data_IF_737815203111
#
_entry.id   IF_737815203111
#
_cell.length_a   1.000
_cell.length_b   1.000
_cell.length_c   1.000
_cell.angle_alpha   90.00
_cell.angle_beta   90.00
_cell.angle_gamma   90.00
#
_symmetry.space_group_name_H-M   'P 1'
#
loop_
_entity.id
_entity.type
_entity.pdbx_description
1 polymer ?
#
# COMPACT_ATOMS: atom_id res chain seq x y z
N UNK A 1 26.85 -10.08 13.70
CA UNK A 1 26.70 -11.13 11.99
C UNK A 1 26.24 -10.24 11.41
N UNK A 2 26.91 -9.86 9.76
CA UNK A 2 26.50 -9.18 9.06
C UNK A 2 25.62 -10.16 7.83
N UNK A 3 24.72 -9.33 7.24
CA UNK A 3 23.86 -10.36 5.99
C UNK A 3 23.05 -9.38 5.55
N UNK A 4 23.70 -9.70 4.18
CA UNK A 4 22.82 -9.06 3.17
C UNK A 4 21.99 -10.27 1.70
N UNK A 5 21.03 -9.45 1.64
CA UNK A 5 19.97 -10.57 0.90
C UNK A 5 19.13 -10.07 -0.16
N UNK A 6 19.58 -10.26 -1.51
CA UNK A 6 18.82 -10.04 -3.04
C UNK A 6 18.03 -10.84 -3.44
N UNK A 7 16.18 -10.63 -3.34
CA UNK A 7 15.29 -11.17 -4.29
C UNK A 7 15.13 -10.16 -5.60
N UNK A 8 14.99 -11.11 -6.52
CA UNK A 8 14.14 -10.58 -7.83
C UNK A 8 13.30 -10.63 -8.10
N UNK A 9 12.28 -9.69 -8.62
CA UNK A 9 10.98 -10.21 -8.61
C UNK A 9 10.39 -9.16 -9.60
N UNK A 10 9.34 -9.65 -10.62
CA UNK A 10 8.72 -8.49 -11.26
C UNK A 10 7.27 -8.07 -10.54
N UNK A 11 7.02 -7.13 -10.55
CA UNK A 11 6.18 -6.65 -9.77
C UNK A 11 5.80 -5.25 -9.39
N UNK A 12 5.42 -4.88 -8.40
CA UNK A 12 4.95 -3.62 -8.24
C UNK A 12 5.64 -3.29 -6.83
N UNK A 13 5.82 -1.74 -6.22
CA UNK A 13 5.57 -1.50 -5.04
C UNK A 13 4.68 -0.88 -4.49
N UNK A 14 3.58 -1.07 -3.37
CA UNK A 14 2.37 -0.29 -2.55
C UNK A 14 2.72 -0.12 -1.04
N UNK A 15 1.93 1.31 -0.42
CA UNK A 15 2.42 1.15 0.79
C UNK A 15 1.54 0.35 1.42
N UNK A 16 1.93 -0.49 2.16
CA UNK A 16 1.93 -1.78 3.29
C UNK A 16 0.24 -1.07 3.74
N UNK A 17 0.53 0.15 4.23
CA UNK A 17 -0.76 -0.11 4.79
C UNK A 17 -2.39 0.15 3.79
N UNK A 18 -2.21 0.77 2.68
CA UNK A 18 -3.07 0.54 1.89
C UNK A 18 -3.74 -1.02 1.56
N UNK A 19 -2.13 -1.68 1.10
CA UNK A 19 -2.02 -3.51 0.83
C UNK A 19 -3.13 -4.64 2.50
N UNK A 20 -2.70 -3.57 3.47
CA UNK A 20 -3.33 -4.12 4.45
C UNK A 20 -4.42 -4.13 4.71
N UNK A 21 -5.19 -2.56 4.53
CA UNK A 21 -6.68 -2.30 4.67
C UNK A 21 -7.27 -2.95 2.99
N UNK A 22 -6.71 -2.98 1.87
CA UNK A 22 -6.98 -4.22 0.82
C UNK A 22 -7.45 -5.71 1.05
N UNK A 23 -6.28 -6.22 1.91
CA UNK A 23 -6.62 -7.44 2.53
C UNK A 23 -7.77 -7.56 3.62
N UNK A 24 -7.95 -7.10 4.77
CA UNK A 24 -8.96 -6.80 5.53
C UNK A 24 -10.48 -6.70 4.67
N UNK A 25 -10.35 -5.80 3.93
CA UNK A 25 -11.69 -5.35 3.28
C UNK A 25 -11.85 -6.78 2.25
N UNK A 26 -11.33 -7.00 1.27
CA UNK A 26 -11.45 -8.57 0.61
C UNK A 26 -11.92 -9.74 1.64
N UNK A 27 -11.23 -9.80 2.56
CA UNK A 27 -11.92 -10.53 4.13
C UNK A 27 -13.27 -10.60 4.06
N UNK A 28 -13.66 -9.82 4.44
CA UNK A 28 -14.90 -8.91 4.75
C UNK A 28 -15.89 -9.29 3.40
N UNK A 29 -15.51 -8.94 2.54
CA UNK A 29 -16.70 -8.88 1.29
C UNK A 29 -16.61 -9.96 0.10
N UNK A 30 -15.73 -10.84 0.40
CA UNK A 30 -15.27 -12.06 -0.06
C UNK A 30 -16.71 -12.94 -0.47
N UNK A 31 -17.77 -12.81 0.47
CA UNK A 31 -19.20 -13.67 0.56
C UNK A 31 -20.27 -12.90 -0.59
N UNK A 32 -20.10 -11.57 -0.13
CA UNK A 32 -20.92 -10.84 -0.74
C UNK A 32 -20.80 -10.93 -1.88
N UNK A 33 -19.14 -10.38 -2.20
CA UNK A 33 -19.07 -10.41 -3.72
C UNK A 33 -19.21 -11.58 -5.27
N UNK A 34 -19.04 -12.93 -3.67
CA UNK A 34 -19.65 -14.11 -4.65
C UNK A 34 -20.72 -13.65 -4.70
N UNK A 35 -21.78 -13.79 -3.99
CA UNK A 35 -23.14 -13.63 -3.86
C UNK A 35 -23.73 -12.83 -4.95
N UNK A 36 -22.94 -11.78 -5.44
CA UNK A 36 -23.24 -10.66 -6.21
C UNK A 36 -22.80 -11.28 -8.08
N UNK A 37 -21.50 -12.15 -7.83
CA UNK A 37 -21.27 -12.96 -9.28
C UNK A 37 -21.91 -14.18 -9.94
N UNK A 38 -22.77 -14.44 -8.48
CA UNK A 38 -23.75 -15.90 -8.65
C UNK A 38 -25.06 -15.36 -9.16
N UNK A 39 -25.17 -14.15 -8.34
CA UNK A 39 -26.80 -13.06 -9.25
C UNK A 39 -26.19 -12.74 -11.05
N UNK A 40 -25.31 -12.36 -11.22
CA UNK A 40 -24.52 -12.15 -12.43
C UNK A 40 -24.86 -13.08 -13.41
N UNK A 41 -24.06 -14.21 -13.20
CA UNK A 41 -24.46 -15.46 -13.76
C UNK A 41 -25.50 -15.93 -13.53
N UNK A 42 -26.25 -16.35 -12.61
CA UNK A 42 -27.94 -16.86 -13.00
C UNK A 42 -28.44 -15.80 -13.87
N UNK A 43 -28.35 -14.57 -13.60
CA UNK A 43 -29.42 -13.60 -14.93
C UNK A 43 -28.98 -13.48 -16.27
N UNK A 44 -26.87 -14.16 -16.69
CA UNK A 44 -26.42 -14.37 -18.17
C UNK A 44 -27.63 -15.40 -18.15
N UNK A 45 -27.63 -16.24 -17.96
CA UNK A 45 -28.34 -18.02 -17.97
C UNK A 45 -29.45 -17.78 -17.87
N UNK A 46 -30.03 -16.73 -17.67
CA UNK A 46 -32.26 -16.66 -17.85
C UNK A 46 -32.30 -17.61 -16.50
N UNK A 47 -31.76 -17.36 -15.32
CA UNK A 47 -32.28 -18.84 -14.18
C UNK A 47 -32.54 -18.01 -12.99
N UNK A 48 -32.08 -16.80 -13.01
CA UNK A 48 -32.52 -15.80 -11.95
C UNK A 48 -34.14 -15.98 -11.38
N UNK A 49 -34.57 -17.01 -10.73
CA UNK A 49 -36.15 -16.39 -10.49
C UNK A 49 -35.95 -15.85 -8.85
N UNK A 50 -36.54 -14.89 -9.28
CA UNK A 50 -37.18 -13.92 -7.38
C UNK A 50 -38.34 -14.12 -7.37
N UNK A 51 -38.54 -14.96 -6.30
CA UNK A 51 -40.02 -14.87 -5.43
C UNK A 51 -40.42 -13.58 -4.82
N UNK A 52 -41.69 -13.30 -4.74
CA UNK A 52 -42.12 -12.42 -3.85
C UNK A 52 -41.37 -11.01 -3.57
N UNK A 53 -41.02 -10.38 -4.90
CA UNK A 53 -40.76 -8.67 -4.21
C UNK A 53 -42.45 -8.01 -4.41
N UNK A 54 -42.88 -7.67 -4.11
CA UNK A 54 -43.60 -6.13 -4.26
C UNK A 54 -43.07 -5.07 -4.92
N UNK A 55 -41.60 -4.51 -5.10
CA UNK A 55 -41.39 -3.60 -5.12
C UNK A 55 -41.17 -3.63 -6.72
N UNK A 56 -40.93 -2.07 -7.58
CA UNK A 56 -41.11 -1.97 -8.29
C UNK A 56 -39.51 -1.85 -9.55
N UNK A 57 -39.21 -2.08 -8.79
CA UNK A 57 -37.18 -2.59 -9.18
C UNK A 57 -36.91 -3.97 -8.95
N UNK A 58 -36.81 -5.05 -9.33
CA UNK A 58 -36.18 -6.28 -9.19
C UNK A 58 -34.54 -6.74 -9.46
N UNK A 59 -34.17 -7.22 -8.32
CA UNK A 59 -32.73 -7.55 -8.96
C UNK A 59 -32.45 -7.97 -9.82
N UNK A 60 -33.35 -9.02 -11.03
CA UNK A 60 -33.32 -9.15 -11.90
C UNK A 60 -33.42 -7.96 -13.28
N UNK A 61 -34.29 -7.08 -13.18
CA UNK A 61 -34.10 -5.87 -14.14
C UNK A 61 -32.46 -5.05 -14.03
N UNK A 62 -31.70 -5.13 -12.99
CA UNK A 62 -30.56 -4.10 -12.54
C UNK A 62 -29.43 -4.82 -13.56
N UNK A 63 -28.95 -3.95 -14.47
CA UNK A 63 -28.31 -4.37 -15.64
C UNK A 63 -26.94 -4.94 -15.12
N UNK A 64 -26.12 -5.29 -15.78
CA UNK A 64 -24.72 -5.93 -15.59
C UNK A 64 -23.61 -5.09 -14.64
N UNK A 65 -23.60 -4.38 -15.77
CA UNK A 65 -22.63 -2.82 -14.67
C UNK A 65 -23.29 -2.18 -14.06
N UNK A 66 -24.68 -2.24 -13.16
CA UNK A 66 -25.04 -1.90 -11.75
C UNK A 66 -24.85 -2.48 -10.77
N UNK A 67 -24.58 -3.95 -10.90
CA UNK A 67 -24.24 -4.91 -9.75
C UNK A 67 -22.42 -4.88 -9.62
N UNK A 68 -21.55 -4.32 -11.18
CA UNK A 68 -20.20 -4.48 -11.01
C UNK A 68 -20.34 -2.89 -10.02
N UNK A 69 -21.17 -1.75 -10.12
CA UNK A 69 -20.95 -0.65 -9.34
C UNK A 69 -20.91 -1.13 -7.82
N UNK A 70 -21.94 -1.70 -7.70
CA UNK A 70 -22.27 -2.06 -6.36
C UNK A 70 -21.06 -3.25 -5.31
N UNK A 71 -20.40 -3.96 -6.22
CA UNK A 71 -19.31 -4.32 -5.90
C UNK A 71 -18.51 -3.44 -5.75
N UNK A 72 -17.86 -2.53 -6.79
CA UNK A 72 -16.69 -1.40 -6.07
C UNK A 72 -17.16 -0.51 -5.41
N UNK A 73 -18.58 -0.02 -4.91
CA UNK A 73 -19.03 0.59 -4.02
C UNK A 73 -18.43 -0.12 -2.50
N UNK A 74 -19.10 -1.41 -2.46
CA UNK A 74 -19.12 -2.17 -1.21
C UNK A 74 -17.86 -2.44 -1.18
N UNK A 75 -16.98 -2.73 -1.87
CA UNK A 75 -15.24 -3.22 -1.28
C UNK A 75 -14.81 -1.37 -1.05
N UNK A 76 -14.90 -0.27 -1.66
CA UNK A 76 -14.80 1.45 -1.19
C UNK A 76 -14.56 1.27 0.30
N UNK A 77 -16.36 0.99 0.77
CA UNK A 77 -16.55 1.24 1.93
C UNK A 77 -15.62 0.38 3.26
N UNK A 78 -15.77 -0.64 2.21
CA UNK A 78 -15.13 -1.59 3.61
C UNK A 78 -13.27 -1.46 3.87
N UNK A 79 -12.82 -1.25 2.96
CA UNK A 79 -11.69 -0.48 2.23
C UNK A 79 -11.39 0.89 3.43
N UNK A 80 -12.22 1.56 3.33
CA UNK A 80 -12.22 2.48 4.37
C UNK A 80 -12.79 2.65 5.51
N UNK A 81 -13.67 1.41 5.73
CA UNK A 81 -14.02 1.18 7.26
C UNK A 81 -12.69 0.60 8.06
N UNK A 82 -11.83 -0.67 6.95
CA UNK A 82 -10.62 -1.00 7.69
C UNK A 82 -9.65 0.08 7.86
N UNK A 83 -9.39 0.60 7.53
CA UNK A 83 -8.67 2.18 7.71
C UNK A 83 -8.80 2.45 8.94
N UNK A 84 -10.58 3.53 9.29
CA UNK A 84 -10.78 4.11 10.08
C UNK A 84 -10.85 3.17 11.61
N UNK A 85 -10.86 1.39 11.25
CA UNK A 85 -10.93 0.40 12.47
C UNK A 85 -9.57 1.01 13.13
N UNK A 86 -8.61 0.63 11.82
CA UNK A 86 -7.11 0.57 12.36
C UNK A 86 -7.02 1.99 13.16
N UNK A 87 -7.28 2.99 12.58
CA UNK A 87 -7.14 4.22 13.37
C UNK A 87 -7.58 4.52 14.60
N UNK A 88 -8.89 4.15 14.83
CA UNK A 88 -9.74 4.23 16.12
C UNK A 88 -8.90 3.13 17.07
N UNK A 89 -8.61 2.00 16.43
CA UNK A 89 -7.78 1.27 17.90
C UNK A 89 -6.46 2.15 18.32
N UNK A 90 -5.65 2.80 17.37
CA UNK A 90 -4.34 3.63 17.66
C UNK A 90 -4.61 5.14 18.05
N UNK A 91 -5.78 5.94 17.86
CA UNK A 91 -6.16 7.32 18.73
C UNK A 91 -6.32 6.96 19.71
N UNK A 92 -5.64 8.26 20.94
CA UNK A 92 -5.93 8.09 22.37
C UNK A 92 -7.32 8.35 22.73
N UNK A 93 -8.00 8.16 23.72
CA UNK A 93 -9.41 8.90 24.15
C UNK A 93 -9.50 10.40 23.82
N UNK A 94 -8.73 11.21 23.98
CA UNK A 94 -8.62 12.63 23.37
C UNK A 94 -9.74 12.68 21.95
N UNK A 95 -8.50 11.93 21.30
CA UNK A 95 -8.62 11.96 19.73
C UNK A 95 -10.00 11.04 19.47
N UNK A 96 -10.30 10.00 19.93
CA UNK A 96 -11.51 9.21 19.93
C UNK A 96 -12.89 10.37 20.38
N UNK A 97 -13.15 10.79 21.54
CA UNK A 97 -13.94 11.74 21.69
C UNK A 97 -14.40 13.13 21.18
N UNK A 98 -13.55 13.54 20.58
CA UNK A 98 -13.33 15.00 19.78
C UNK A 98 -13.64 14.45 18.47
N UNK A 99 -13.60 13.29 17.58
CA UNK A 99 -14.09 12.46 16.52
C UNK A 99 -15.76 12.45 16.60
N UNK A 100 -15.79 11.98 17.84
CA UNK A 100 -17.46 12.02 18.16
C UNK A 100 -18.19 13.00 18.40
N UNK A 101 -17.89 14.45 18.06
CA UNK A 101 -18.28 15.37 18.47
C UNK A 101 -18.87 15.80 19.81
N UNK A 102 -18.13 14.58 20.73
CA UNK A 102 -18.51 14.72 22.03
C UNK A 102 -17.89 15.56 22.73
N UNK A 103 -18.22 17.20 22.58
CA UNK A 103 -17.14 17.92 23.49
C UNK A 103 -17.15 18.41 24.67
N UNK A 104 -17.75 17.82 25.48
CA UNK A 104 -18.07 17.86 27.27
C UNK A 104 -16.65 17.04 27.74
N UNK A 105 -15.59 17.21 26.95
CA UNK A 105 -13.83 16.84 28.03
C UNK A 105 -13.80 17.98 29.17
N UNK A 106 -13.84 17.58 30.31
CA UNK A 106 -13.47 18.20 30.66
C UNK A 106 -11.73 19.20 31.69
N UNK A 107 -11.30 18.06 30.78
CA UNK A 107 -9.25 18.75 29.99
C UNK A 107 -10.04 19.50 29.12
N UNK A 108 -10.73 19.68 28.61
CA UNK A 108 -10.07 21.12 27.05
C UNK A 108 -11.18 22.62 27.54
N UNK A 109 -11.14 22.23 29.05
CA UNK A 109 -12.27 23.45 29.27
C UNK A 109 -11.07 24.28 30.20
N UNK A 110 -10.13 23.90 30.63
CA UNK A 110 -8.67 24.13 31.38
C UNK A 110 -7.49 24.66 30.20
N UNK A 111 -7.52 24.80 28.95
CA UNK A 111 -7.01 25.35 27.78
C UNK A 111 -7.52 26.55 27.74
N UNK A 112 -6.39 27.42 28.17
CA UNK A 112 -6.64 28.88 27.37
C UNK A 112 -7.49 28.99 26.11
N UNK A 113 -8.69 29.61 25.74
CA UNK A 113 -9.17 30.21 24.76
C UNK A 113 -8.87 31.04 23.78
N UNK A 114 -7.22 30.88 24.12
CA UNK A 114 -6.35 31.56 22.43
C UNK A 114 -5.73 30.46 21.64
N UNK A 115 -6.36 28.80 21.53
CA UNK A 115 -5.75 28.15 20.91
C UNK A 115 -7.13 27.89 19.87
N UNK A 116 -8.36 28.12 20.01
CA UNK A 116 -9.24 28.06 19.28
C UNK A 116 -9.68 28.24 17.37
N UNK A 117 -8.22 29.18 16.92
CA UNK A 117 -8.29 29.05 15.91
C UNK A 117 -7.64 28.09 15.23
N UNK A 118 -7.67 26.54 16.23
CA UNK A 118 -7.23 25.28 15.23
C UNK A 118 -7.99 25.00 13.91
N UNK A 119 -7.72 25.22 13.06
CA UNK A 119 -8.42 24.63 11.88
C UNK A 119 -8.26 23.39 12.34
N UNK A 120 -9.77 22.46 11.22
CA UNK A 120 -9.72 21.11 11.40
C UNK A 120 -8.56 19.53 10.91
N UNK A 121 -7.40 20.92 11.05
CA UNK A 121 -6.16 19.55 10.85
C UNK A 121 -5.66 18.47 11.34
N UNK A 122 -6.64 18.33 12.82
CA UNK A 122 -5.94 17.29 13.53
C UNK A 122 -6.65 16.24 13.65
N UNK A 123 -7.62 15.96 12.91
CA UNK A 123 -8.34 14.88 12.73
C UNK A 123 -7.43 13.98 12.31
N UNK A 124 -6.92 12.82 12.92
CA UNK A 124 -6.46 11.70 12.28
C UNK A 124 -7.60 10.61 11.31
N UNK A 125 -7.68 11.21 10.75
CA UNK A 125 -8.97 10.47 9.74
C UNK A 125 -8.63 9.69 8.62
N UNK A 126 -7.41 9.77 8.37
CA UNK A 126 -6.40 9.03 7.37
C UNK A 126 -5.52 8.83 7.64
N UNK A 127 -5.17 7.70 7.32
CA UNK A 127 -3.58 6.84 7.29
C UNK A 127 -2.49 7.70 7.23
N UNK A 128 -1.51 7.70 7.99
CA UNK A 128 -0.63 8.53 7.64
C UNK A 128 -0.13 9.33 9.38
N UNK A 129 1.31 10.23 9.40
CA UNK A 129 1.28 10.59 10.28
C UNK A 129 0.53 11.37 11.27
N UNK A 130 0.12 11.33 12.57
CA UNK A 130 -0.91 11.50 13.53
C UNK A 130 -0.45 13.14 14.27
N UNK A 131 -1.85 14.12 13.70
CA UNK A 131 -1.24 15.47 14.27
C UNK A 131 -1.89 15.26 15.92
N UNK A 132 -1.14 14.70 16.81
CA UNK A 132 -1.97 14.42 17.94
C UNK A 132 -1.14 15.40 18.70
N UNK A 133 -1.56 16.16 19.95
CA UNK A 133 -0.60 17.50 20.27
C UNK A 133 0.57 16.98 21.33
N UNK A 134 0.03 15.83 22.08
CA UNK A 134 0.34 15.16 23.50
C UNK A 134 0.95 13.86 22.73
N UNK A 135 1.37 13.67 21.76
CA UNK A 135 2.21 12.47 20.78
C UNK A 135 1.38 11.04 21.44
N UNK A 136 0.40 11.08 21.96
CA UNK A 136 -0.16 9.76 22.11
C UNK A 136 -0.66 8.50 21.06
N UNK A 137 -1.04 9.21 20.09
CA UNK A 137 -1.43 8.31 19.14
C UNK A 137 -0.35 8.16 18.35
N UNK A 138 0.74 8.91 18.78
CA UNK A 138 1.86 7.67 17.77
C UNK A 138 2.43 7.19 18.75
N UNK A 139 2.23 6.66 20.27
CA UNK A 139 2.81 6.31 20.93
C UNK A 139 1.72 4.62 20.48
N UNK A 140 0.34 5.09 20.67
CA UNK A 140 -0.14 3.72 19.96
C UNK A 140 0.31 2.98 18.86
N UNK A 141 0.91 3.70 17.97
CA UNK A 141 1.54 3.19 17.03
C UNK A 141 2.59 2.44 17.15
N UNK A 142 3.71 2.89 17.74
CA UNK A 142 4.62 2.26 18.32
C UNK A 142 4.13 1.04 18.72
N UNK A 143 3.45 1.13 20.58
CA UNK A 143 3.09 -0.26 20.58
C UNK A 143 2.42 -0.97 20.32
N UNK A 144 2.00 -1.03 18.85
CA UNK A 144 1.09 -1.79 17.94
C UNK A 144 1.90 -2.63 17.01
N UNK A 145 3.00 -1.79 16.70
CA UNK A 145 3.83 -2.27 15.64
C UNK A 145 3.41 -2.27 14.64
N UNK A 146 2.34 -1.90 13.91
CA UNK A 146 1.96 -2.23 13.09
C UNK A 146 2.70 -1.44 11.27
N UNK A 147 3.34 -0.35 11.68
CA UNK A 147 4.75 0.10 11.10
C UNK A 147 5.70 -0.23 10.25
N UNK A 148 6.39 -1.80 11.72
CA UNK A 148 7.40 -1.73 11.48
C UNK A 148 7.16 -3.76 11.11
N UNK A 149 6.23 -4.20 11.80
CA UNK A 149 5.60 -5.98 12.16
C UNK A 149 4.43 -6.17 11.67
N UNK A 150 4.20 -6.74 10.50
CA UNK A 150 3.50 -7.68 10.28
C UNK A 150 3.15 -9.25 10.49
N UNK A 151 1.68 -9.31 11.52
CA UNK A 151 1.36 -10.22 12.08
C UNK A 151 1.19 -11.08 11.40
N UNK A 152 1.09 -12.82 12.35
CA UNK A 152 0.30 -13.89 11.17
C UNK A 152 -1.08 -13.50 10.06
N UNK A 153 -1.68 -13.17 11.15
CA UNK A 153 -2.94 -12.86 10.43
C UNK A 153 -3.14 -11.43 9.22
N UNK A 154 -2.31 -10.65 9.43
CA UNK A 154 -2.49 -10.00 8.40
C UNK A 154 -1.59 -10.67 7.04
N UNK A 155 -0.59 -11.26 7.51
CA UNK A 155 0.09 -11.84 6.09
C UNK A 155 -0.79 -12.75 5.67
N UNK A 156 -1.53 -13.55 6.37
CA UNK A 156 -2.36 -14.20 5.88
C UNK A 156 -3.58 -13.94 5.08
N UNK A 157 -4.26 -12.61 5.41
CA UNK A 157 -5.33 -11.95 4.77
C UNK A 157 -4.61 -11.32 3.38
N UNK A 158 -3.30 -10.52 3.59
CA UNK A 158 -2.39 -10.03 2.60
C UNK A 158 -2.48 -11.55 1.51
N UNK A 159 -1.91 -12.54 1.90
CA UNK A 159 -1.79 -14.04 1.08
C UNK A 159 -3.32 -14.43 0.38
N UNK A 160 -4.31 -14.60 1.13
CA UNK A 160 -5.33 -14.60 0.58
C UNK A 160 -6.02 -13.94 -0.50
N UNK A 161 -5.50 -12.45 -0.21
CA UNK A 161 -6.15 -11.13 -1.09
C UNK A 161 -5.10 -11.79 -2.81
N UNK A 162 -3.46 -12.09 -2.49
CA UNK A 162 -3.05 -11.72 -3.61
C UNK A 162 -2.66 -13.23 -4.98
N UNK A 163 -3.29 -13.87 -3.32
CA UNK A 163 -3.33 -15.54 -4.20
C UNK A 163 -4.49 -15.40 -5.43
N UNK A 164 -5.80 -14.76 -4.74
CA UNK A 164 -6.91 -14.47 -6.10
C UNK A 164 -7.09 -13.97 -7.26
N UNK A 165 -5.37 -13.10 -6.97
CA UNK A 165 -4.84 -12.37 -8.39
C UNK A 165 -4.00 -13.19 -9.12
N UNK A 166 -3.72 -14.03 -8.16
CA UNK A 166 -2.35 -15.30 -8.58
C UNK A 166 -0.60 -14.46 -8.82
N UNK A 167 -1.22 -13.60 -7.78
CA UNK A 167 0.24 -12.66 -7.40
C UNK A 167 0.71 -13.37 -5.81
N UNK A 168 1.97 -13.19 -5.24
CA UNK A 168 2.31 -13.24 -3.71
C UNK A 168 3.09 -11.40 -3.39
N UNK A 169 3.65 -11.77 -2.40
CA UNK A 169 4.69 -11.03 -1.51
C UNK A 169 6.08 -11.47 -2.16
N UNK A 170 6.75 -10.94 -2.36
CA UNK A 170 8.16 -10.94 -2.41
C UNK A 170 9.29 -11.20 -1.44
N UNK A 171 8.78 -10.40 -0.51
CA UNK A 171 9.14 -10.60 1.05
C UNK A 171 7.80 -10.42 2.45
N UNK A 172 7.87 -10.85 3.18
CA UNK A 172 6.83 -10.98 4.36
C UNK A 172 7.58 -9.28 5.18
N UNK A 173 8.59 -9.09 5.06
CA UNK A 173 9.57 -8.23 5.43
C UNK A 173 8.30 -6.92 4.52
N UNK A 174 8.40 -5.83 5.56
CA UNK A 174 8.55 -4.30 4.81
C UNK A 174 9.46 -3.40 4.64
N UNK A 175 9.39 -2.94 3.34
CA UNK A 175 11.03 -2.04 3.02
C UNK A 175 10.36 -0.33 3.68
N UNK A 176 11.67 0.38 4.25
CA UNK A 176 11.37 1.74 5.08
C UNK A 176 12.40 1.99 4.03
N UNK A 177 12.00 3.56 4.08
CA UNK A 177 12.70 4.53 3.40
C UNK A 177 14.18 4.69 4.27
N UNK A 178 13.80 5.52 5.72
CA UNK A 178 15.05 5.44 6.60
C UNK A 178 15.11 4.01 7.71
N UNK A 179 16.31 2.71 7.30
CA UNK A 179 15.87 1.73 8.15
C UNK A 179 15.94 2.25 9.66
N UNK A 180 16.61 3.61 9.94
CA UNK A 180 17.01 3.93 11.52
C UNK A 180 15.50 4.54 12.16
N UNK A 181 14.58 4.64 11.27
CA UNK A 181 13.34 5.49 11.81
C UNK A 181 12.11 4.80 11.85
N UNK A 182 12.69 2.91 11.07
CA UNK A 182 11.47 1.93 10.89
C UNK A 182 10.07 2.35 11.24
N UNK A 183 10.01 3.23 12.59
CA UNK A 183 9.37 2.42 13.89
C UNK A 183 8.04 4.01 13.60
N UNK A 184 8.61 5.11 12.54
CA UNK A 184 7.54 6.08 12.54
C UNK A 184 7.57 6.01 11.13
N UNK A 185 7.50 5.10 9.59
CA UNK A 185 7.23 5.28 8.42
C UNK A 185 6.10 4.41 8.44
N UNK A 186 4.93 5.73 7.93
CA UNK A 186 4.18 5.34 8.12
C UNK A 186 3.43 5.09 5.96
N UNK A 187 4.39 4.92 5.60
CA UNK A 187 4.78 5.12 3.91
C UNK A 187 5.52 3.77 3.51
N UNK A 188 5.93 2.71 4.38
CA UNK A 188 6.56 1.45 4.48
C UNK A 188 5.90 0.99 3.18
N UNK A 189 7.00 0.19 2.09
CA UNK A 189 6.43 -0.02 0.99
C UNK A 189 6.41 -1.91 1.71
N UNK A 190 5.34 -2.39 0.37
CA UNK A 190 5.06 -3.94 0.22
C UNK A 190 5.40 -3.88 -1.38
N UNK A 191 6.00 -5.49 -1.36
CA UNK A 191 6.26 -5.73 -3.05
C UNK A 191 5.61 -6.65 -3.08
N UNK A 192 4.46 -6.58 -4.12
CA UNK A 192 3.86 -7.67 -5.11
C UNK A 192 4.61 -7.65 -6.10
N UNK A 193 4.35 -9.57 -6.33
CA UNK A 193 4.70 -9.68 -7.40
C UNK A 193 4.38 -11.22 -8.04
N UNK A 194 4.50 -11.38 -9.04
CA UNK A 194 4.38 -12.41 -9.91
C UNK A 194 5.33 -13.80 -9.16
N UNK A 195 4.55 -15.14 -9.06
CA UNK A 195 5.16 -15.98 -8.81
C UNK A 195 6.35 -16.41 -9.72
N UNK A 196 7.42 -16.38 -9.87
CA UNK A 196 8.08 -16.76 -10.98
C UNK A 196 8.18 -18.42 -10.41
N UNK A 197 8.15 -18.78 -11.65
CA UNK A 197 8.21 -20.80 -11.80
C UNK A 197 9.71 -21.01 -11.65
N UNK A 198 10.07 -22.10 -10.68
CA UNK A 198 11.51 -22.29 -10.36
C UNK A 198 10.90 -24.07 -10.81
N UNK A 199 11.91 -24.18 -11.41
CA UNK A 199 11.57 -26.04 -11.84
C UNK A 199 12.07 -26.56 -10.86
N UNK A 200 12.95 -26.16 -9.48
CA UNK A 200 13.54 -27.01 -8.94
C UNK A 200 13.07 -26.62 -7.12
N UNK A 201 12.24 -25.79 -6.85
CA UNK A 201 11.43 -24.92 -5.51
C UNK A 201 10.16 -24.89 -5.59
N UNK A 202 9.93 -25.45 -4.28
CA UNK A 202 8.68 -25.11 -3.81
C UNK A 202 7.95 -24.47 -5.01
N UNK A 203 6.75 -24.06 -5.43
CA UNK A 203 6.36 -23.24 -6.37
C UNK A 203 6.26 -21.59 -5.73
N UNK A 204 6.85 -21.24 -4.54
CA UNK A 204 6.43 -19.79 -4.23
C UNK A 204 7.81 -19.08 -4.07
N UNK A 205 8.81 -19.46 -3.53
CA UNK A 205 9.49 -18.91 -3.53
C UNK A 205 10.65 -18.09 -4.61
N UNK A 206 10.90 -16.58 -4.79
CA UNK A 206 11.50 -16.03 -5.55
C UNK A 206 13.02 -16.40 -5.34
N UNK A 207 13.63 -16.09 -6.60
CA UNK A 207 15.03 -15.84 -6.49
C UNK A 207 16.03 -15.41 -5.82
N UNK A 208 16.15 -15.67 -4.51
CA UNK A 208 16.83 -14.90 -3.31
C UNK A 208 18.10 -15.27 -3.35
N UNK A 209 19.51 -14.33 -2.94
CA UNK A 209 20.65 -14.83 -2.61
C UNK A 209 20.98 -13.98 -1.38
N UNK A 210 21.45 -14.92 -0.31
CA UNK A 210 22.14 -14.60 0.70
C UNK A 210 23.63 -14.52 1.26
N UNK A 211 23.94 -13.58 1.15
CA UNK A 211 25.50 -13.44 1.77
C UNK A 211 25.79 -13.03 2.89
N UNK A 212 26.30 -13.64 3.86
CA UNK A 212 26.54 -13.49 5.06
C UNK A 212 28.21 -13.09 5.47
N UNK A 213 27.97 -12.73 6.49
CA UNK A 213 29.49 -12.20 6.52
C UNK A 213 29.87 -12.40 8.23
N UNK A 214 30.91 -13.50 8.82
CA UNK A 214 30.92 -13.64 10.29
C UNK A 214 32.22 -13.50 10.82
N UNK A 215 32.70 -12.02 10.98
CA UNK A 215 33.95 -11.39 11.44
C UNK A 215 35.03 -12.47 12.10
N UNK A 216 34.08 -13.33 13.06
CA UNK A 216 34.68 -14.51 14.43
C UNK A 216 36.05 -15.31 13.68
N UNK A 217 36.47 -14.73 12.84
CA UNK A 217 37.84 -15.42 12.38
C UNK A 217 38.22 -16.41 12.08
N UNK A 218 37.32 -17.31 11.94
CA UNK A 218 37.47 -19.09 12.19
C UNK A 218 37.03 -19.51 11.34
N UNK A 219 36.07 -19.28 10.02
CA UNK A 219 35.12 -19.80 8.79
C UNK A 219 34.99 -19.05 7.49
N UNK A 220 35.69 -18.45 6.50
CA UNK A 220 35.72 -17.95 5.35
C UNK A 220 34.41 -17.86 4.97
N UNK A 221 33.55 -17.02 5.80
CA UNK A 221 32.13 -16.98 4.91
C UNK A 221 32.06 -16.34 3.35
N UNK A 222 30.82 -16.52 3.33
CA UNK A 222 30.86 -16.33 2.03
C UNK A 222 30.61 -14.93 1.61
N UNK A 223 31.72 -13.53 1.53
CA UNK A 223 31.33 -12.50 0.60
C UNK A 223 30.43 -12.44 -0.39
N UNK A 224 30.77 -13.50 -1.29
CA UNK A 224 29.92 -12.93 -2.19
C UNK A 224 29.03 -14.34 -2.72
N UNK A 225 27.77 -13.92 -3.18
CA UNK A 225 26.86 -14.86 -3.55
C UNK A 225 26.02 -14.62 -4.65
N UNK A 226 26.60 -15.51 -5.75
CA UNK A 226 25.57 -15.35 -7.44
C UNK A 226 25.29 -16.30 -7.72
N UNK A 227 23.94 -15.86 -8.25
CA UNK A 227 22.64 -16.96 -8.43
C UNK A 227 22.64 -16.69 -9.80
N UNK A 228 22.45 -17.74 -10.91
CA UNK A 228 22.22 -18.33 -11.79
C UNK A 228 20.65 -18.20 -12.46
N UNK A 229 20.18 -17.82 -13.50
CA UNK A 229 18.85 -17.33 -14.04
C UNK A 229 18.45 -18.16 -15.31
N UNK A 230 17.86 -18.69 -15.13
CA UNK A 230 17.72 -19.42 -16.82
C UNK A 230 16.54 -18.38 -17.30
N UNK A 231 16.89 -17.92 -18.44
CA UNK A 231 15.62 -17.06 -19.62
C UNK A 231 14.28 -17.53 -18.80
N UNK A 232 13.85 -19.11 -19.01
CA UNK A 232 12.64 -19.57 -18.32
C UNK A 232 12.02 -19.06 -17.56
N UNK A 233 12.85 -18.88 -16.24
CA UNK A 233 12.51 -18.48 -15.04
C UNK A 233 12.25 -17.34 -15.27
N UNK A 234 12.53 -15.79 -16.06
CA UNK A 234 11.97 -15.15 -16.32
C UNK A 234 10.43 -14.45 -16.64
N UNK A 235 10.08 -16.07 -17.98
CA UNK A 235 9.30 -16.17 -18.76
C UNK A 235 7.88 -15.43 -18.09
N UNK A 236 7.17 -13.98 -18.45
CA UNK A 236 5.92 -14.12 -17.85
C UNK A 236 4.74 -14.36 -18.50
N UNK A 237 3.71 -14.84 -17.94
CA UNK A 237 2.61 -14.80 -18.59
C UNK A 237 1.65 -13.65 -19.04
N UNK A 238 1.31 -13.73 -20.28
CA UNK A 238 0.76 -12.90 -21.07
C UNK A 238 -0.62 -11.72 -20.41
N UNK A 239 -0.49 -12.49 -19.19
CA UNK A 239 -1.78 -12.03 -18.44
C UNK A 239 -0.93 -10.90 -17.44
N UNK A 240 0.02 -11.40 -17.03
CA UNK A 240 1.00 -10.84 -15.59
C UNK A 240 0.35 -9.42 -15.63
N UNK A 241 0.54 -8.21 -16.35
CA UNK A 241 0.34 -6.62 -15.97
C UNK A 241 -1.41 -6.94 -15.74
N UNK A 242 -2.09 -6.94 -16.41
CA UNK A 242 -3.59 -7.23 -16.29
C UNK A 242 -3.82 -7.51 -14.60
N UNK A 243 -2.89 -8.81 -14.48
CA UNK A 243 -3.09 -9.37 -13.11
C UNK A 243 -3.05 -8.04 -11.94
N UNK A 244 -1.98 -7.82 -12.02
CA UNK A 244 -1.23 -6.01 -11.48
C UNK A 244 -2.57 -5.44 -11.48
N UNK A 245 -2.81 -4.88 -12.49
CA UNK A 245 -3.70 -3.33 -12.65
C UNK A 245 -4.98 -3.98 -12.00
N UNK A 246 -5.65 -4.92 -12.39
CA UNK A 246 -7.05 -5.39 -11.30
C UNK A 246 -6.38 -5.09 -10.40
N UNK A 247 -5.56 -6.17 -9.41
CA UNK A 247 -5.81 -5.79 -8.19
C UNK A 247 -5.41 -4.02 -7.87
N UNK A 248 -4.71 -3.44 -8.45
CA UNK A 248 -4.69 -1.93 -7.97
C UNK A 248 -5.82 -1.40 -8.15
N UNK A 249 -6.52 -1.05 -9.25
CA UNK A 249 -7.80 -0.38 -9.43
C UNK A 249 -8.81 -1.21 -8.77
N UNK A 250 -9.40 -2.66 -8.33
CA UNK A 250 -10.42 -3.03 -7.65
C UNK A 250 -10.35 -2.83 -6.55
N UNK A 251 -8.67 -2.69 -5.53
CA UNK A 251 -9.02 -2.30 -4.18
C UNK A 251 -7.82 -0.74 -3.83
N UNK A 252 -8.18 0.18 -4.80
CA UNK A 252 -7.10 1.50 -4.90
C UNK A 252 -6.31 1.33 -3.95
N UNK A 253 -5.35 0.67 -4.92
CA UNK A 253 -3.88 0.46 -3.92
C UNK A 253 -3.09 1.75 -4.46
N UNK A 254 -2.01 1.96 -3.31
CA UNK A 254 -1.06 3.27 -3.42
C UNK A 254 -0.27 2.61 -4.57
N UNK A 255 0.32 2.93 -4.98
CA UNK A 255 1.58 2.92 -5.90
C UNK A 255 2.73 3.63 -5.99
N UNK A 256 3.92 3.44 -5.28
CA UNK A 256 4.74 4.30 -5.07
C UNK A 256 6.12 4.09 -6.23
N UNK A 257 6.59 5.23 -7.17
CA UNK A 257 7.79 4.15 -7.83
C UNK A 257 8.98 4.25 -7.58
N UNK A 258 9.57 3.59 -6.76
CA UNK A 258 10.93 3.39 -6.11
C UNK A 258 11.83 4.03 -7.35
N UNK A 259 11.87 3.67 -8.90
CA UNK A 259 12.89 4.42 -9.08
C UNK A 259 12.56 5.37 -9.52
N UNK A 260 11.97 6.77 -9.06
CA UNK A 260 12.05 8.33 -9.13
C UNK A 260 12.33 8.97 -7.73
N UNK A 261 11.70 7.60 -6.59
CA UNK A 261 12.68 7.82 -5.04
C UNK A 261 14.06 8.20 -5.43
N UNK A 262 14.26 9.37 -5.90
CA UNK A 262 15.69 9.53 -5.89
C UNK A 262 16.91 8.33 -5.29
N UNK A 263 17.56 7.32 -6.66
CA UNK A 263 18.70 7.22 -5.99
C UNK A 263 19.57 7.86 -6.03
N UNK A 264 19.94 9.15 -5.58
CA UNK A 264 20.80 9.89 -4.77
C UNK A 264 21.89 8.88 -4.64
N UNK A 265 23.33 8.89 -5.68
CA UNK A 265 23.99 8.65 -4.79
C UNK A 265 24.28 9.15 -3.36
N UNK A 266 25.01 8.36 -2.50
CA UNK A 266 24.76 8.62 -0.74
C UNK A 266 26.42 10.10 -0.82
N UNK A 267 26.21 11.59 -1.13
CA UNK A 267 27.08 12.90 -1.09
C UNK A 267 27.13 12.92 0.24
N UNK A 268 27.60 12.30 1.29
CA UNK A 268 27.28 12.84 2.48
C UNK A 268 27.39 14.41 3.11
N UNK A 269 27.61 15.07 2.11
CA UNK A 269 27.78 16.97 1.91
C UNK A 269 26.50 17.10 1.49
N UNK A 270 25.65 17.96 2.14
CA UNK A 270 24.85 18.77 1.99
C UNK A 270 23.74 18.58 2.61
N UNK A 271 23.62 19.34 4.08
CA UNK A 271 22.80 20.27 4.60
C UNK A 271 22.22 21.35 3.68
N UNK A 272 20.67 21.58 3.96
CA UNK A 272 19.95 22.60 3.44
C UNK A 272 19.11 22.71 2.20
N UNK A 273 17.85 21.99 3.09
CA UNK A 273 16.67 22.59 1.92
C UNK A 273 15.88 23.50 2.65
N UNK A 274 15.52 24.72 1.34
CA UNK A 274 14.99 25.33 1.82
C UNK A 274 13.34 25.27 1.29
N UNK A 275 12.14 25.35 2.12
CA UNK A 275 10.78 25.21 2.58
C UNK A 275 10.23 26.15 1.05
N UNK A 276 9.19 25.84 0.57
CA UNK A 276 8.58 26.50 -0.22
C UNK A 276 6.90 26.15 -0.01
N UNK A 277 6.06 26.91 0.46
CA UNK A 277 4.67 27.00 0.46
C UNK A 277 4.35 27.69 -0.65
N UNK A 278 3.02 27.45 -1.51
CA UNK A 278 2.13 28.41 -2.06
C UNK A 278 1.52 27.45 -2.22
N UNK A 279 -0.31 28.28 -2.13
CA UNK A 279 -0.83 27.63 -3.19
C UNK A 279 -1.93 27.62 -4.25
N UNK A 280 -1.99 26.95 -5.11
CA UNK A 280 -2.55 27.20 -6.78
C UNK A 280 -4.36 27.72 -6.64
N UNK A 281 -4.92 28.65 -6.72
CA UNK A 281 -5.96 29.27 -7.37
C UNK A 281 -6.03 29.28 -8.43
N UNK A 282 -7.58 29.11 -9.14
CA UNK A 282 -7.53 28.89 -10.46
C UNK A 282 -8.15 29.96 -10.78
N UNK A 283 -7.85 30.75 -11.86
CA UNK A 283 -9.30 31.33 -12.75
C UNK A 283 -8.49 31.34 -14.48
N UNK A 284 -9.37 30.89 -15.56
CA UNK A 284 -8.75 31.04 -16.32
C UNK A 284 -9.30 32.73 -17.10
N UNK A 285 -8.06 33.38 -18.16
CA UNK A 285 -7.79 33.99 -18.91
C UNK A 285 -7.58 33.40 -20.56
N UNK A 286 -8.27 33.58 -20.83
CA UNK A 286 -7.78 33.56 -22.68
C UNK A 286 -7.01 34.76 -22.97
N UNK A 287 -5.01 34.37 -23.39
CA UNK A 287 -4.80 35.65 -24.23
C UNK A 287 -3.64 34.77 -24.85
N UNK A 288 -3.86 35.08 -26.11
CA UNK A 288 -2.35 33.80 -26.84
C UNK A 288 -1.17 34.99 -26.75
N UNK A 289 -0.16 34.24 -26.27
CA UNK A 289 1.75 34.90 -27.16
C UNK A 289 2.30 33.93 -26.75
N UNK A 290 2.74 33.65 -27.83
CA UNK A 290 3.70 32.94 -27.99
C UNK A 290 5.72 33.21 -27.47
N UNK A 291 5.75 32.21 -26.60
CA UNK A 291 7.20 32.26 -25.99
C UNK A 291 7.28 30.55 -25.88
N UNK A 292 8.15 30.38 -26.30
CA UNK A 292 9.19 29.24 -26.37
C UNK A 292 10.21 29.41 -24.81
N UNK A 293 9.03 29.17 -24.05
CA UNK A 293 9.86 28.26 -22.89
C UNK A 293 10.94 27.24 -23.28
N UNK A 294 12.13 27.11 -23.32
CA UNK A 294 13.10 26.15 -22.50
C UNK A 294 12.64 24.83 -21.87
N UNK A 295 11.86 24.00 -22.33
CA UNK A 295 11.56 22.93 -21.66
C UNK A 295 13.18 22.32 -21.39
N UNK A 296 13.49 22.71 -20.17
CA UNK A 296 14.22 21.54 -19.26
C UNK A 296 14.67 20.32 -19.51
N UNK A 297 15.19 19.41 -20.25
CA UNK A 297 15.88 17.94 -20.13
C UNK A 297 15.13 17.08 -19.43
N UNK A 298 14.06 17.26 -19.31
CA UNK A 298 13.27 16.26 -18.20
C UNK A 298 12.95 14.82 -19.23
N UNK A 299 14.40 13.81 -19.46
CA UNK A 299 14.23 12.33 -19.77
C UNK A 299 13.32 12.01 -19.35
N UNK A 300 13.07 11.66 -21.21
CA UNK A 300 11.52 10.99 -21.01
C UNK A 300 11.21 9.80 -20.22
N UNK A 301 10.06 9.71 -19.34
CA UNK A 301 9.87 8.61 -18.26
C UNK A 301 9.59 7.29 -18.94
N UNK A 302 10.90 6.70 -19.20
CA UNK A 302 10.51 5.55 -19.62
C UNK A 302 9.63 4.11 -19.65
N UNK A 303 9.04 4.42 -18.55
CA UNK A 303 7.81 4.01 -17.77
C UNK A 303 6.35 4.93 -17.68
N UNK A 304 5.27 3.80 -17.24
CA UNK A 304 4.49 3.96 -16.55
C UNK A 304 4.17 4.63 -15.39
N UNK A 305 3.43 5.10 -14.67
CA UNK A 305 3.48 5.11 -12.96
C UNK A 305 2.55 3.96 -12.43
N UNK A 306 3.24 3.22 -11.87
CA UNK A 306 2.20 1.74 -12.15
C UNK A 306 2.28 0.97 -12.84
N UNK A 307 3.73 0.75 -14.08
CA UNK A 307 3.65 -0.39 -14.67
C UNK A 307 4.29 -1.47 -13.72
N UNK A 308 4.41 -2.46 -14.02
CA UNK A 308 4.88 -3.72 -12.88
C UNK A 308 6.37 -3.63 -14.37
N UNK A 309 7.44 -3.89 -13.20
CA UNK A 309 8.66 -4.33 -13.84
C UNK A 309 9.31 -5.52 -13.38
N UNK A 310 10.70 -5.88 -14.06
CA UNK A 310 11.71 -6.59 -13.12
C UNK A 310 12.13 -5.74 -11.81
N UNK A 311 12.12 -5.96 -10.68
CA UNK A 311 12.77 -5.00 -9.51
C UNK A 311 13.81 -6.20 -8.72
N UNK A 312 14.77 -5.24 -8.10
CA UNK A 312 15.63 -6.16 -6.71
C UNK A 312 15.26 -5.78 -5.71
N UNK A 313 14.66 -6.44 -4.52
CA UNK A 313 14.27 -6.52 -3.25
C UNK A 313 15.94 -6.58 -2.44
N UNK A 314 16.41 -5.42 -1.77
CA UNK A 314 17.68 -5.55 -1.45
C UNK A 314 17.40 -5.09 0.59
N UNK A 315 17.65 -6.35 1.55
CA UNK A 315 17.98 -6.01 2.67
C UNK A 315 19.34 -6.02 2.93
N UNK A 316 19.35 -5.31 3.96
CA UNK A 316 21.02 -5.82 4.82
C UNK A 316 21.02 -5.43 6.27
N UNK A 317 21.74 -6.02 7.03
CA UNK A 317 22.05 -5.43 8.14
C UNK A 317 23.63 -5.41 8.46
N UNK A 318 24.02 -4.52 8.83
CA UNK A 318 25.21 -3.91 9.37
C UNK A 318 25.70 -4.62 10.40
N UNK A 319 27.08 -5.31 10.61
CA UNK A 319 27.81 -5.37 11.68
C UNK A 319 27.99 -4.13 12.62
N UNK A 320 26.95 -4.24 13.79
CA UNK A 320 27.21 -3.68 15.20
C UNK A 320 28.99 -3.47 15.51
#
# INVERSE_FOLDING_TARGET
MCWSNATLFYGLWVTTASLNFAATAHKATRPTVLAIDLIISRRRRGKLEIEGQEEKTTARQLPEEVWELVKDELLGVEIRKAELDTLDALRCTFCTERDSGVYDCECCSLRPAQLVQMEDGHLWSRWGQPRCPDAACIEGVWRSGITWLRNKEQLSDISSLLSHHRLTLASEQMWHEDPKLFDEDFESLSAIAHPLQSTNAPSDTFPTVCADDIHNGEVTAKADAVFGLTPEALALPLDADHRFARLVFKYRLLLVDRTKSTICPIDETKDELPLLDQPVTSNPKLSGDDSSAKKDGQAPSLFAEGEPRWMLWSLAESCL
#
